data_IF_701909120728
#
_entry.id   IF_701909120728
#
_cell.length_a   1.000
_cell.length_b   1.000
_cell.length_c   1.000
_cell.angle_alpha   90.00
_cell.angle_beta   90.00
_cell.angle_gamma   90.00
#
_symmetry.space_group_name_H-M   'P 1'
#
loop_
_entity.id
_entity.type
_entity.pdbx_description
1 polymer ?
#
# COMPACT_ATOMS: atom_id res chain seq x y z
N UNK A 1 6.42 -14.42 9.31
CA UNK A 1 6.34 -15.88 8.32
C UNK A 1 6.82 -15.77 6.98
N UNK A 2 7.18 -14.74 6.34
CA UNK A 2 7.58 -14.52 4.81
C UNK A 2 9.15 -14.83 5.10
N UNK A 3 9.57 -13.88 5.77
CA UNK A 3 11.17 -14.14 6.30
C UNK A 3 11.64 -14.92 7.14
N UNK A 4 10.88 -15.76 7.34
CA UNK A 4 11.32 -17.40 7.84
C UNK A 4 11.43 -18.08 6.94
N UNK A 5 10.46 -18.18 6.38
CA UNK A 5 10.50 -19.31 5.10
C UNK A 5 11.42 -18.84 3.87
N UNK A 6 11.91 -17.55 3.69
CA UNK A 6 12.93 -17.48 2.93
C UNK A 6 13.94 -17.68 3.61
N UNK A 7 14.57 -17.35 4.97
CA UNK A 7 15.46 -17.73 5.61
C UNK A 7 15.43 -19.15 5.29
N UNK A 8 15.05 -20.05 5.59
CA UNK A 8 15.00 -21.73 5.62
C UNK A 8 15.16 -22.35 4.05
N UNK A 9 14.40 -21.29 3.04
CA UNK A 9 14.92 -22.23 1.84
C UNK A 9 16.10 -21.87 1.25
N UNK A 10 16.89 -20.53 2.13
CA UNK A 10 18.01 -20.30 1.59
C UNK A 10 18.84 -20.76 2.38
N UNK A 11 18.63 -21.49 3.41
CA UNK A 11 19.80 -22.15 4.59
C UNK A 11 19.68 -23.65 4.52
N UNK A 12 17.93 -24.41 3.44
CA UNK A 12 18.03 -25.80 3.83
C UNK A 12 18.12 -26.70 2.19
N UNK A 13 17.32 -25.55 1.68
CA UNK A 13 16.97 -26.41 0.86
C UNK A 13 17.87 -26.34 -0.51
N UNK A 14 18.12 -27.61 -0.85
CA UNK A 14 18.84 -27.77 -2.48
C UNK A 14 17.84 -27.76 -3.68
N UNK A 15 16.70 -27.62 -4.04
CA UNK A 15 15.74 -26.90 -4.54
C UNK A 15 15.13 -25.88 -4.65
N UNK A 16 15.88 -24.77 -4.51
CA UNK A 16 15.46 -23.24 -4.13
C UNK A 16 14.63 -22.62 -4.78
N UNK A 17 14.70 -22.97 -6.44
CA UNK A 17 12.92 -22.39 -7.12
C UNK A 17 11.66 -22.98 -6.60
N UNK A 18 11.41 -24.45 -6.56
CA UNK A 18 10.28 -24.99 -6.20
C UNK A 18 10.03 -24.83 -4.68
N UNK A 19 11.09 -24.68 -3.59
CA UNK A 19 11.49 -24.63 -2.64
C UNK A 19 10.33 -22.92 -2.28
N UNK A 20 10.76 -21.67 -3.22
CA UNK A 20 10.18 -20.29 -3.17
C UNK A 20 8.85 -20.28 -3.30
N UNK A 21 8.44 -21.17 -4.74
CA UNK A 21 6.96 -20.87 -5.79
C UNK A 21 6.36 -22.03 -4.19
N UNK A 22 6.80 -22.56 -3.54
CA UNK A 22 5.71 -23.01 -2.64
C UNK A 22 5.46 -22.05 -1.04
N UNK A 23 6.26 -21.19 -1.07
CA UNK A 23 5.95 -20.10 0.10
C UNK A 23 4.79 -19.62 0.17
N UNK A 24 4.19 -19.21 -0.33
CA UNK A 24 2.90 -18.36 -0.98
C UNK A 24 1.58 -19.35 -0.25
N UNK A 25 2.18 -20.99 -0.53
CA UNK A 25 0.80 -21.88 -0.02
C UNK A 25 1.50 -22.69 1.50
N UNK A 26 2.41 -22.27 1.91
CA UNK A 26 2.97 -22.38 3.34
C UNK A 26 2.60 -21.33 3.91
N UNK A 27 2.67 -20.02 3.80
CA UNK A 27 2.06 -18.50 4.85
C UNK A 27 0.63 -18.82 4.65
N UNK A 28 -0.30 -19.06 3.34
CA UNK A 28 -1.26 -18.95 3.34
C UNK A 28 -2.15 -20.12 2.71
N UNK A 29 -2.06 -21.16 3.73
CA UNK A 29 -2.41 -22.94 3.89
C UNK A 29 -4.09 -22.68 3.97
N UNK A 30 -4.36 -23.95 3.37
CA UNK A 30 -5.78 -24.65 3.47
C UNK A 30 -6.27 -23.43 1.94
N UNK A 31 -7.62 -23.51 1.66
CA UNK A 31 -8.59 -22.89 0.64
C UNK A 31 -9.44 -21.54 1.07
N UNK A 32 -9.56 -21.58 3.02
CA UNK A 32 -10.42 -20.36 3.20
C UNK A 32 -9.56 -19.38 3.21
N UNK A 33 -9.42 -18.05 2.87
CA UNK A 33 -9.11 -17.13 3.10
C UNK A 33 -9.45 -16.27 4.19
N UNK A 34 -8.31 -15.82 4.90
CA UNK A 34 -8.31 -15.09 6.71
C UNK A 34 -8.38 -13.54 6.92
N UNK A 35 -8.00 -12.94 5.64
CA UNK A 35 -7.95 -11.79 5.57
C UNK A 35 -7.89 -10.74 3.91
N UNK A 36 -8.35 -11.63 3.12
CA UNK A 36 -8.97 -10.87 1.88
C UNK A 36 -9.99 -11.86 1.12
N UNK A 37 -10.71 -11.60 0.75
CA UNK A 37 -12.06 -12.11 -0.22
C UNK A 37 -11.99 -13.51 -0.69
N UNK A 38 -10.63 -13.99 -1.04
CA UNK A 38 -10.15 -15.05 -1.31
C UNK A 38 -8.90 -15.86 -0.59
N UNK A 39 -8.59 -16.78 -0.82
CA UNK A 39 -7.37 -17.07 -0.78
C UNK A 39 -6.18 -16.88 -1.77
N UNK A 40 -6.74 -17.11 -3.40
CA UNK A 40 -5.80 -17.05 -4.50
C UNK A 40 -5.28 -15.24 -4.34
N UNK A 41 -6.31 -14.60 -3.80
CA UNK A 41 -5.81 -13.29 -3.46
C UNK A 41 -4.89 -12.88 -2.91
N UNK A 42 -5.13 -13.49 -1.55
CA UNK A 42 -3.84 -13.61 -0.14
C UNK A 42 -2.60 -14.37 -0.74
N UNK A 43 -2.62 -15.58 -1.77
CA UNK A 43 -1.10 -15.97 -1.71
C UNK A 43 -0.82 -15.23 -3.33
N UNK A 44 -1.58 -14.36 -4.09
CA UNK A 44 -0.85 -13.29 -5.02
C UNK A 44 -0.41 -12.39 -4.44
N UNK A 45 -0.87 -11.41 -3.21
CA UNK A 45 -0.06 -10.77 -2.36
C UNK A 45 1.36 -11.56 -1.45
N UNK A 46 1.38 -12.55 -1.03
CA UNK A 46 2.23 -12.99 -0.02
C UNK A 46 3.66 -13.48 -1.59
N UNK A 47 3.08 -13.74 -2.77
CA UNK A 47 4.17 -14.16 -3.58
C UNK A 47 5.03 -12.89 -3.83
N UNK A 48 4.05 -11.49 -4.48
CA UNK A 48 4.64 -10.58 -4.33
C UNK A 48 5.96 -9.81 -3.10
N UNK A 49 5.17 -10.38 -1.99
CA UNK A 49 5.99 -10.14 -0.93
C UNK A 49 7.29 -10.92 -0.44
N UNK A 50 7.46 -12.20 -1.25
CA UNK A 50 8.05 -13.05 -1.74
C UNK A 50 9.41 -12.20 -2.49
N UNK A 51 8.87 -11.80 -3.18
CA UNK A 51 9.68 -11.15 -4.56
C UNK A 51 10.78 -10.45 -3.61
N UNK A 52 9.90 -9.44 -3.01
CA UNK A 52 10.41 -8.11 -2.61
C UNK A 52 11.35 -8.68 -1.49
N UNK A 53 10.88 -9.44 -0.63
CA UNK A 53 11.97 -10.24 0.42
C UNK A 53 13.09 -10.67 0.24
N UNK A 54 13.49 -11.23 -1.38
CA UNK A 54 14.49 -11.65 -1.82
C UNK A 54 15.22 -10.62 -3.13
N UNK A 55 14.75 -9.06 -2.37
CA UNK A 55 15.51 -8.39 -3.53
C UNK A 55 14.88 -7.66 -4.82
N UNK A 56 13.96 -8.46 -5.29
CA UNK A 56 13.21 -9.04 -6.64
C UNK A 56 12.80 -7.76 -6.96
N UNK A 57 11.85 -7.18 -8.12
CA UNK A 57 10.94 -6.23 -8.26
C UNK A 57 9.82 -6.74 -7.79
N UNK A 58 8.33 -6.13 -8.28
CA UNK A 58 7.61 -6.78 -8.35
C UNK A 58 7.15 -7.24 -9.77
N UNK A 59 6.00 -8.20 -10.09
CA UNK A 59 5.78 -8.79 -10.99
C UNK A 59 5.14 -7.87 -11.91
N UNK A 60 5.42 -7.73 -12.86
CA UNK A 60 4.37 -7.08 -14.17
C UNK A 60 3.35 -7.26 -13.85
N UNK A 61 2.09 -6.69 -14.57
CA UNK A 61 0.44 -6.80 -14.81
C UNK A 61 0.57 -7.40 -15.93
N UNK A 62 1.00 -7.15 -16.91
CA UNK A 62 0.86 -7.53 -18.63
C UNK A 62 1.55 -8.99 -19.18
N UNK A 63 2.24 -9.81 -17.99
CA UNK A 63 2.39 -10.85 -19.00
C UNK A 63 2.34 -12.00 -17.64
N UNK A 64 2.70 -13.28 -17.59
CA UNK A 64 2.70 -14.15 -16.78
C UNK A 64 4.41 -14.24 -16.49
N UNK A 65 4.60 -14.47 -15.17
CA UNK A 65 5.84 -14.29 -14.59
C UNK A 65 6.19 -15.14 -13.41
N UNK A 66 6.91 -16.01 -13.27
CA UNK A 66 7.32 -16.99 -11.84
C UNK A 66 7.68 -16.11 -10.86
N UNK A 67 7.27 -16.34 -9.39
CA UNK A 67 7.52 -15.97 -8.32
C UNK A 67 9.48 -15.46 -8.06
N UNK A 68 9.71 -16.68 -8.74
CA UNK A 68 11.35 -17.13 -8.71
C UNK A 68 12.37 -15.77 -9.79
N UNK A 69 11.13 -15.67 -10.94
CA UNK A 69 12.20 -15.18 -12.12
C UNK A 69 12.67 -14.24 -11.34
N UNK A 70 14.15 -13.92 -12.29
CA UNK A 70 14.95 -12.93 -12.01
C UNK A 70 15.79 -13.40 -10.82
N UNK A 71 15.36 -14.17 -9.58
CA UNK A 71 16.28 -14.62 -8.61
C UNK A 71 17.88 -14.53 -8.90
N UNK A 72 18.44 -15.30 -10.17
CA UNK A 72 19.73 -15.61 -10.64
C UNK A 72 20.75 -14.37 -10.48
N UNK A 73 19.53 -13.07 -11.09
CA UNK A 73 19.82 -11.73 -11.13
C UNK A 73 20.00 -10.81 -9.55
N UNK A 74 19.08 -11.31 -8.71
CA UNK A 74 19.04 -10.96 -7.72
C UNK A 74 20.45 -11.06 -6.80
N UNK A 75 20.74 -12.45 -6.60
CA UNK A 75 22.09 -13.48 -6.08
C UNK A 75 23.06 -13.31 -6.42
N UNK A 76 23.51 -12.35 -7.49
CA UNK A 76 24.89 -11.50 -7.62
C UNK A 76 25.31 -11.04 -6.50
N UNK A 77 27.00 -11.18 -5.75
CA UNK A 77 27.64 -10.95 -4.77
C UNK A 77 28.25 -8.81 -5.08
N UNK A 78 27.68 -8.60 -6.28
CA UNK A 78 28.06 -7.17 -6.38
C UNK A 78 26.76 -5.95 -6.83
N UNK A 79 25.35 -6.70 -6.66
CA UNK A 79 24.09 -6.57 -6.83
C UNK A 79 23.83 -5.72 -5.29
N UNK A 80 23.50 -4.03 -5.47
CA UNK A 80 23.22 -3.44 -4.31
C UNK A 80 21.84 -3.31 -4.65
N UNK A 81 20.86 -2.78 -3.96
CA UNK A 81 19.88 -2.03 -3.26
C UNK A 81 19.59 -0.90 -4.73
N UNK A 82 17.99 -1.22 -5.67
CA UNK A 82 18.37 -0.55 -6.45
C UNK A 82 16.99 0.58 -5.96
N UNK A 83 16.77 1.59 -5.46
CA UNK A 83 15.57 2.93 -5.15
C UNK A 83 14.62 2.25 -6.20
N UNK A 84 13.24 2.62 -5.60
CA UNK A 84 12.74 2.57 -4.08
C UNK A 84 12.61 1.63 -3.66
N UNK A 85 13.04 1.62 -2.37
CA UNK A 85 13.47 0.56 -1.43
C UNK A 85 11.88 -0.26 -0.90
N UNK A 86 11.04 1.23 -0.71
CA UNK A 86 9.72 0.79 -0.31
C UNK A 86 8.92 0.50 -1.94
N UNK A 87 7.85 -0.13 -1.88
CA UNK A 87 7.21 -1.02 -3.26
C UNK A 87 5.32 -0.87 -2.57
N UNK A 88 4.71 -0.32 -3.53
CA UNK A 88 3.16 -0.77 -3.38
C UNK A 88 3.01 -2.12 -4.11
N UNK A 89 2.77 -2.89 -3.32
CA UNK A 89 2.11 -3.58 -3.96
C UNK A 89 0.33 -3.78 -4.83
N UNK A 90 0.24 -3.75 -5.80
CA UNK A 90 -0.74 -3.39 -6.54
C UNK A 90 -2.39 -4.23 -6.20
N UNK A 91 -2.07 -5.31 -5.95
CA UNK A 91 -3.29 -6.09 -5.58
C UNK A 91 -3.66 -6.11 -4.40
N UNK A 92 -2.44 -5.51 -3.12
CA UNK A 92 -3.18 -5.27 -1.91
C UNK A 92 -3.65 -4.01 -1.44
N UNK A 93 -3.43 -2.85 -2.76
CA UNK A 93 -3.75 -1.82 -2.65
C UNK A 93 -5.29 -0.98 -2.26
N UNK A 94 -5.72 -1.13 -1.17
CA UNK A 94 -7.24 -1.03 -1.19
C UNK A 94 -7.74 0.38 -1.60
N UNK A 95 -6.98 1.50 -2.38
CA UNK A 95 -7.94 2.49 -3.38
C UNK A 95 -8.29 3.85 -2.12
N UNK A 96 -7.39 3.87 -1.07
CA UNK A 96 -7.70 4.40 -0.30
C UNK A 96 -7.93 6.20 -0.75
N UNK A 97 -8.97 6.84 -0.48
CA UNK A 97 -9.26 8.16 -1.09
C UNK A 97 -8.42 8.79 -0.33
N UNK A 98 -7.86 10.11 -1.21
CA UNK A 98 -6.48 10.77 -0.68
C UNK A 98 -7.58 12.36 -0.76
N UNK A 99 -7.02 13.10 0.42
CA UNK A 99 -7.21 14.60 0.91
C UNK A 99 -8.70 14.92 0.02
N UNK A 100 -9.67 14.33 0.58
CA UNK A 100 -11.56 14.35 0.13
C UNK A 100 -12.43 14.98 1.44
N UNK A 101 -12.94 15.69 1.56
CA UNK A 101 -14.11 15.80 2.21
C UNK A 101 -15.15 15.33 2.30
N UNK A 102 -15.88 14.66 3.01
CA UNK A 102 -17.55 14.24 3.09
C UNK A 102 -18.15 14.47 4.09
N UNK A 103 -19.42 14.54 4.15
CA UNK A 103 -20.47 14.86 4.60
C UNK A 103 -21.55 13.54 5.44
N UNK A 104 -20.92 13.45 6.44
CA UNK A 104 -21.33 12.20 7.34
C UNK A 104 -22.91 12.30 7.18
N UNK A 105 -23.40 11.27 8.18
CA UNK A 105 -24.88 10.80 8.54
C UNK A 105 -25.11 12.15 10.17
N UNK A 106 -23.65 12.46 10.63
CA UNK A 106 -24.34 13.39 11.45
C UNK A 106 -24.78 14.66 11.08
N UNK A 107 -24.89 14.91 9.97
CA UNK A 107 -25.41 16.30 9.04
C UNK A 107 -26.63 16.44 10.12
N UNK A 108 -27.12 17.64 10.45
CA UNK A 108 -28.28 17.69 10.54
C UNK A 108 -29.00 18.75 9.87
N UNK A 109 -29.09 18.74 8.78
CA UNK A 109 -29.29 20.17 7.53
C UNK A 109 -29.81 21.32 8.21
N UNK A 110 -29.02 21.87 9.34
CA UNK A 110 -29.12 22.82 9.85
C UNK A 110 -29.63 24.22 8.89
N UNK A 111 -30.80 25.58 9.60
CA UNK A 111 -31.01 26.49 9.35
C UNK A 111 -29.77 27.60 8.66
N UNK A 112 -28.99 27.46 9.49
CA UNK A 112 -27.98 28.77 9.08
C UNK A 112 -26.94 28.17 8.44
N UNK A 113 -26.82 26.71 8.17
CA UNK A 113 -25.88 25.93 6.86
C UNK A 113 -24.07 26.41 7.06
N UNK A 114 -23.40 26.99 7.87
CA UNK A 114 -22.32 27.95 8.25
C UNK A 114 -21.37 27.17 7.19
N UNK A 115 -21.28 25.63 7.00
CA UNK A 115 -20.41 25.36 6.23
C UNK A 115 -20.59 25.43 4.36
N UNK A 116 -22.04 26.29 3.93
CA UNK A 116 -22.20 26.72 2.92
C UNK A 116 -22.04 27.98 2.39
N UNK A 117 -22.15 28.46 3.19
CA UNK A 117 -21.82 30.39 3.91
C UNK A 117 -20.19 30.20 3.44
N UNK A 118 -19.29 29.76 4.32
CA UNK A 118 -17.83 29.61 4.43
C UNK A 118 -17.33 29.04 3.16
N UNK A 119 -17.98 28.47 2.87
CA UNK A 119 -17.00 27.77 1.41
C UNK A 119 -16.78 29.23 0.55
N UNK A 120 -15.50 29.41 0.09
CA UNK A 120 -15.12 30.48 -1.19
C UNK A 120 -15.72 30.05 -2.37
N UNK A 121 -15.79 28.78 -2.78
CA UNK A 121 -16.65 27.89 -3.98
C UNK A 121 -17.60 27.49 -4.20
N UNK A 122 -18.41 27.74 -3.18
CA UNK A 122 -19.87 27.29 -3.50
C UNK A 122 -19.76 25.95 -3.73
N UNK A 123 -18.93 25.08 -3.12
CA UNK A 123 -18.95 23.49 -3.55
C UNK A 123 -20.17 22.94 -2.67
N UNK A 124 -20.71 23.39 -1.64
CA UNK A 124 -21.64 22.58 -0.80
C UNK A 124 -23.01 23.03 -1.30
N UNK A 125 -23.64 22.10 -1.45
CA UNK A 125 -24.96 22.34 -1.86
C UNK A 125 -26.05 21.37 -0.84
N UNK A 126 -27.36 21.79 -0.70
CA UNK A 126 -28.44 20.81 0.13
C UNK A 126 -28.87 20.14 -0.83
N UNK A 127 -28.96 18.40 -0.25
CA UNK A 127 -29.77 17.42 -0.94
C UNK A 127 -30.64 16.70 -0.05
N UNK A 128 -31.96 16.85 -0.07
CA UNK A 128 -32.63 15.80 0.76
C UNK A 128 -32.48 16.80 2.20
N UNK A 129 -32.45 18.02 2.08
CA UNK A 129 -32.02 18.02 3.83
C UNK A 129 -30.84 18.57 3.99
N UNK A 130 -30.08 17.40 3.89
CA UNK A 130 -28.30 17.33 4.33
C UNK A 130 -28.11 18.21 3.15
N UNK A 131 -26.52 18.97 3.65
CA UNK A 131 -25.13 18.88 3.14
C UNK A 131 -24.97 18.28 2.22
N UNK A 132 -23.98 18.36 1.04
CA UNK A 132 -23.52 17.61 0.04
C UNK A 132 -22.18 18.15 -0.68
N UNK A 133 -21.07 17.95 -0.69
CA UNK A 133 -20.03 18.40 -1.03
C UNK A 133 -19.58 18.13 -2.76
N UNK A 134 -19.58 18.52 -3.60
CA UNK A 134 -18.90 18.57 -5.14
C UNK A 134 -17.92 18.52 -5.06
N UNK A 135 -17.00 17.42 -4.97
CA UNK A 135 -15.39 17.43 -4.77
C UNK A 135 -14.69 18.10 -6.24
N UNK A 136 -15.70 18.09 -7.16
CA UNK A 136 -14.89 18.44 -8.50
C UNK A 136 -14.41 20.41 -8.07
N UNK A 137 -15.79 20.90 -7.48
CA UNK A 137 -15.43 22.36 -6.78
C UNK A 137 -14.68 22.65 -5.76
N UNK A 138 -14.59 21.68 -5.34
CA UNK A 138 -14.16 21.33 -3.67
C UNK A 138 -12.50 21.55 -3.86
N UNK A 139 -11.80 22.99 -3.53
CA UNK A 139 -10.47 23.05 -3.48
C UNK A 139 -10.01 22.35 -2.43
N UNK A 140 -10.93 21.37 -1.08
CA UNK A 140 -9.72 21.15 -0.22
C UNK A 140 -9.35 21.79 1.21
N UNK A 141 -9.93 22.91 1.37
CA UNK A 141 -9.39 24.03 2.27
C UNK A 141 -9.75 23.56 3.74
N UNK A 142 -10.93 22.85 4.38
CA UNK A 142 -11.21 22.66 5.14
C UNK A 142 -12.29 23.82 6.16
N UNK A 143 -12.26 24.91 5.68
CA UNK A 143 -13.08 25.48 6.40
C UNK A 143 -14.50 25.30 6.47
N UNK A 144 -15.21 24.18 5.75
CA UNK A 144 -16.57 23.79 6.25
C UNK A 144 -16.60 22.58 7.58
N UNK A 145 -15.16 22.26 7.29
CA UNK A 145 -15.12 20.83 9.10
C UNK A 145 -14.83 22.05 9.51
N UNK A 146 -14.16 23.08 9.94
CA UNK A 146 -13.99 24.02 10.99
C UNK A 146 -15.03 24.70 11.65
N UNK A 147 -15.97 24.94 11.03
CA UNK A 147 -17.02 25.67 11.11
C UNK A 147 -18.53 24.84 11.55
N UNK A 148 -18.45 23.86 11.19
CA UNK A 148 -19.38 22.76 11.40
C UNK A 148 -20.14 21.92 12.74
N UNK A 149 -21.08 22.92 13.55
CA UNK A 149 -21.11 23.19 14.61
C UNK A 149 -21.26 21.03 15.37
N UNK A 150 -21.73 20.49 14.73
CA UNK A 150 -22.24 19.03 14.81
C UNK A 150 -20.60 18.18 14.13
N UNK A 151 -19.81 18.39 14.20
CA UNK A 151 -18.54 18.17 13.25
C UNK A 151 -18.88 16.52 12.24
N UNK A 152 -20.00 17.02 11.26
CA UNK A 152 -20.55 15.96 10.33
C UNK A 152 -19.31 16.51 9.53
N UNK A 153 -18.68 16.99 8.98
CA UNK A 153 -17.55 16.83 7.91
C UNK A 153 -16.11 16.58 8.11
N UNK A 154 -15.72 15.18 7.83
CA UNK A 154 -14.61 14.70 7.84
C UNK A 154 -13.83 14.61 6.84
N UNK A 155 -12.50 14.76 7.08
CA UNK A 155 -11.25 15.00 5.93
C UNK A 155 -11.11 13.40 6.26
N UNK A 156 -11.33 12.91 4.76
CA UNK A 156 -10.66 11.54 4.21
C UNK A 156 -9.15 11.82 3.81
N UNK A 157 -8.34 10.94 4.58
CA UNK A 157 -6.78 10.87 4.23
C UNK A 157 -5.78 9.50 4.37
N UNK A 158 -5.44 9.23 3.01
CA UNK A 158 -4.64 8.02 3.06
C UNK A 158 -3.52 7.91 4.01
N UNK A 159 -3.91 6.76 4.15
CA UNK A 159 -2.94 6.94 5.89
C UNK A 159 -1.52 6.58 5.41
N UNK A 160 -1.16 6.16 4.20
CA UNK A 160 0.05 5.80 3.79
C UNK A 160 1.06 7.39 3.43
N UNK A 161 0.14 8.14 2.67
CA UNK A 161 0.12 9.64 2.57
C UNK A 161 0.23 10.31 3.21
N UNK A 162 -0.20 10.59 4.62
CA UNK A 162 -0.13 11.30 5.71
C UNK A 162 0.98 10.69 6.54
N UNK A 163 1.59 9.33 6.53
CA UNK A 163 2.92 9.23 7.39
C UNK A 163 4.04 9.62 6.68
N UNK A 164 3.48 9.93 5.06
CA UNK A 164 5.17 10.59 4.56
C UNK A 164 5.54 11.60 5.01
N UNK A 165 6.41 11.73 5.16
CA UNK A 165 6.85 13.15 5.84
C UNK A 165 7.83 14.50 5.09
N UNK A 166 7.82 13.16 4.20
CA UNK A 166 8.88 14.08 2.48
C UNK A 166 7.82 13.92 1.68
N UNK A 167 6.11 13.97 1.59
CA UNK A 167 5.10 14.03 0.32
C UNK A 167 5.55 13.26 -1.02
N UNK A 168 6.19 11.75 -0.72
CA UNK A 168 6.82 10.79 -2.07
C UNK A 168 5.31 10.24 -2.07
N UNK A 169 4.38 10.28 -1.85
CA UNK A 169 3.41 8.79 -1.88
C UNK A 169 2.09 9.81 -2.72
N UNK A 170 1.87 9.53 -4.06
CA UNK A 170 0.78 10.32 -4.68
C UNK A 170 0.22 8.76 -4.95
N UNK A 171 -0.79 9.35 -6.18
CA UNK A 171 -1.98 8.41 -6.92
C UNK A 171 -1.59 7.85 -8.19
N UNK A 172 -1.63 6.90 -8.89
CA UNK A 172 -1.66 6.96 -10.21
C UNK A 172 -2.62 6.46 -11.24
N UNK A 173 -2.44 6.22 -12.22
CA UNK A 173 -4.31 6.30 -13.22
C UNK A 173 -5.07 5.28 -12.22
N UNK A 174 -5.26 4.53 -11.75
CA UNK A 174 -5.97 3.35 -11.07
C UNK A 174 -6.50 4.51 -9.88
N UNK A 175 -6.01 5.12 -9.41
CA UNK A 175 -6.31 5.80 -8.11
C UNK A 175 -5.72 4.95 -6.90
N UNK A 176 -4.60 3.78 -7.16
CA UNK A 176 -3.85 3.29 -6.13
C UNK A 176 -2.43 4.00 -6.10
N UNK A 177 -1.80 4.04 -4.21
CA UNK A 177 -0.82 4.35 -4.12
C UNK A 177 0.08 4.22 -5.07
N UNK A 178 1.26 5.74 -5.32
CA UNK A 178 2.35 5.54 -5.83
C UNK A 178 3.57 6.11 -5.16
N UNK A 179 4.46 5.42 -5.04
CA UNK A 179 5.80 6.34 -4.38
C UNK A 179 6.62 6.80 -5.19
N UNK A 180 6.99 7.87 -5.67
CA UNK A 180 7.56 8.53 -6.27
C UNK A 180 9.56 8.39 -5.81
N UNK A 181 10.03 7.72 -6.48
CA UNK A 181 11.59 7.14 -6.07
C UNK A 181 12.19 8.32 -5.95
N UNK A 182 12.52 9.09 -6.47
CA UNK A 182 13.19 10.47 -6.52
C UNK A 182 13.22 11.20 -5.11
N UNK A 183 12.07 11.04 -4.40
CA UNK A 183 11.25 12.24 -3.03
C UNK A 183 11.77 10.58 -1.84
N UNK A 184 11.54 9.24 -2.08
CA UNK A 184 11.48 8.95 -1.02
C UNK A 184 12.65 7.88 -0.33
N UNK A 185 12.87 8.64 0.97
CA UNK A 185 13.96 8.17 1.77
C UNK A 185 14.14 6.88 2.53
N UNK A 186 13.37 5.91 1.95
CA UNK A 186 12.97 4.62 2.21
C UNK A 186 12.74 4.48 3.78
N UNK A 187 12.44 5.60 4.47
CA UNK A 187 12.63 5.35 6.18
C UNK A 187 11.53 4.15 6.66
N UNK A 188 9.72 3.67 5.68
CA UNK A 188 9.11 2.61 6.37
C UNK A 188 7.98 3.17 6.90
N UNK A 189 7.79 4.45 6.99
CA UNK A 189 6.61 5.03 7.65
C UNK A 189 5.31 4.63 6.80
N UNK A 190 5.48 4.62 5.84
CA UNK A 190 4.59 4.54 5.26
C UNK A 190 3.40 2.90 5.29
N UNK A 191 4.59 1.99 4.98
CA UNK A 191 4.58 0.29 5.72
C UNK A 191 4.22 0.19 6.68
N UNK A 192 4.04 1.01 7.72
CA UNK A 192 3.59 0.93 9.63
C UNK A 192 2.25 0.79 9.50
N UNK A 193 2.04 2.57 8.38
CA UNK A 193 1.24 3.04 8.31
C UNK A 193 -0.86 2.31 7.53
N UNK A 194 0.18 1.55 6.60
CA UNK A 194 -0.57 0.95 5.86
C UNK A 194 -1.24 -0.52 6.64
N UNK A 195 -2.77 0.04 6.57
CA UNK A 195 -3.71 -0.87 7.11
C UNK A 195 -4.09 -2.51 6.65
N UNK A 196 -3.69 -2.09 5.11
CA UNK A 196 -3.97 -3.20 4.18
C UNK A 196 -2.67 -3.94 3.85
N UNK A 197 -1.54 -3.63 4.55
CA UNK A 197 -0.47 -3.61 4.40
C UNK A 197 0.33 -4.16 2.73
N UNK A 198 -0.17 -3.26 2.17
CA UNK A 198 -0.22 -2.92 0.79
C UNK A 198 1.02 -2.70 0.71
N UNK A 199 2.13 -2.03 1.12
CA UNK A 199 3.38 -1.46 1.33
C UNK A 199 4.67 -2.41 1.74
N UNK A 200 5.43 -2.53 1.22
CA UNK A 200 6.53 -3.78 1.85
C UNK A 200 7.99 -3.24 1.34
N UNK A 201 9.08 -3.46 2.03
CA UNK A 201 10.37 -3.34 1.81
C UNK A 201 10.71 -4.30 0.72
N UNK A 202 12.08 -3.77 -0.38
CA UNK A 202 12.95 -5.19 -0.42
C UNK A 202 14.21 -5.25 0.73
N UNK A 203 13.98 -6.24 0.45
CA UNK A 203 14.94 -6.84 1.58
C UNK A 203 16.06 -7.80 1.14
N UNK A 204 16.87 -7.95 1.77
CA UNK A 204 18.50 -8.83 1.35
C UNK A 204 18.66 -10.13 2.02
N UNK A 205 18.02 -11.00 2.65
CA UNK A 205 17.71 -11.68 3.79
C UNK A 205 18.10 -13.18 3.18
N UNK A 206 17.88 -13.26 2.18
CA UNK A 206 18.07 -14.67 1.27
C UNK A 206 19.38 -14.82 1.33
N UNK A 207 19.85 -13.38 0.22
CA UNK A 207 21.25 -13.60 -0.01
C UNK A 207 22.57 -13.07 1.50
N UNK A 208 21.76 -12.64 2.51
CA UNK A 208 22.64 -12.49 3.31
C UNK A 208 23.12 -14.06 3.75
N UNK A 209 21.81 -14.66 3.48
CA UNK A 209 21.85 -16.00 5.05
C UNK A 209 22.52 -16.98 3.48
N UNK A 210 22.74 -17.24 2.21
CA UNK A 210 23.18 -17.57 1.37
C UNK A 210 24.75 -17.65 1.31
N UNK A 211 25.16 -16.49 1.64
CA UNK A 211 26.29 -16.09 2.03
C UNK A 211 26.91 -15.84 3.40
N UNK A 212 26.24 -16.36 4.83
CA UNK A 212 26.26 -17.33 5.70
C UNK A 212 26.86 -18.95 5.88
N UNK A 213 26.21 -19.54 4.45
CA UNK A 213 25.95 -20.94 4.76
C UNK A 213 27.39 -21.31 3.71
N UNK A 214 27.45 -19.99 2.46
CA UNK A 214 28.45 -20.56 2.45
C UNK A 214 30.05 -20.22 2.60
N UNK A 215 30.21 -20.32 4.00
CA UNK A 215 31.12 -19.16 4.87
C UNK A 215 31.77 -18.18 4.20
N UNK A 216 31.51 -17.28 4.44
CA UNK A 216 31.17 -15.74 3.71
C UNK A 216 32.40 -14.86 3.57
#
# INVERSE_FOLDING_TARGET
KIFTEIARVAYESDNINDSIEAIPFKVCPGDIASYRESIFHERAIASERVRLAMGMSLRPADHVVHVTSGLEESNIAEKYYEPPLMQVIPSACNFCEDKKYEVSNMCQGCIAHPCMEVCPKGAISRVKGKAVIDQEKCIKCGKCKSVCPYDAISKKERPCSMACGVGAIGTDQYGRAKIDADKCVSCGQCMVSCPFGAIADKSQIFQLIRCMKQGG
#
